data_IF_366988158212
#
_entry.id   IF_366988158212
#
_cell.length_a   1.000
_cell.length_b   1.000
_cell.length_c   1.000
_cell.angle_alpha   90.00
_cell.angle_beta   90.00
_cell.angle_gamma   90.00
#
_symmetry.space_group_name_H-M   'P 1'
#
loop_
_entity.id
_entity.type
_entity.pdbx_description
1 polymer ?
#
# COMPACT_ATOMS: atom_id res chain seq x y z
N UNK A 1 -0.57 -14.44 -27.32
CA UNK A 1 -0.83 -13.48 -26.74
C UNK A 1 -1.42 -13.99 -25.70
N UNK A 2 -0.68 -13.82 -24.61
CA UNK A 2 -1.48 -14.21 -23.21
C UNK A 2 -2.99 -13.51 -22.97
N UNK A 3 -3.71 -14.85 -22.01
CA UNK A 3 -4.99 -14.60 -22.24
C UNK A 3 -5.21 -12.99 -21.52
N UNK A 4 -5.78 -12.32 -21.89
CA UNK A 4 -6.97 -10.88 -20.85
C UNK A 4 -6.81 -11.02 -19.87
N UNK A 5 -6.21 -10.49 -18.61
CA UNK A 5 -6.20 -10.45 -17.54
C UNK A 5 -7.46 -10.82 -16.92
N UNK A 6 -8.13 -11.55 -16.12
CA UNK A 6 -9.12 -11.63 -15.61
C UNK A 6 -10.09 -10.44 -14.99
N UNK A 7 -11.15 -9.85 -14.96
CA UNK A 7 -11.62 -8.68 -14.93
C UNK A 7 -11.61 -8.73 -13.42
N UNK A 8 -11.24 -7.60 -12.92
CA UNK A 8 -11.19 -8.13 -11.45
C UNK A 8 -12.62 -8.46 -11.09
N UNK A 9 -12.62 -9.12 -10.01
CA UNK A 9 -13.94 -10.28 -9.89
C UNK A 9 -14.68 -9.35 -8.69
N UNK A 10 -16.11 -9.79 -8.14
CA UNK A 10 -16.45 -8.27 -7.90
C UNK A 10 -16.07 -7.86 -6.39
N UNK A 11 -15.71 -7.07 -6.25
CA UNK A 11 -14.84 -6.25 -5.14
C UNK A 11 -15.12 -6.78 -3.71
N UNK A 12 -14.48 -6.86 -2.91
CA UNK A 12 -14.51 -7.65 -2.00
C UNK A 12 -15.73 -6.99 -1.11
N UNK A 13 -16.89 -7.28 -0.78
CA UNK A 13 -17.78 -6.42 0.08
C UNK A 13 -17.29 -6.55 1.76
N UNK A 14 -17.33 -5.39 2.22
CA UNK A 14 -16.98 -5.18 3.42
C UNK A 14 -18.49 -5.59 3.91
N UNK A 15 -18.75 -6.65 5.02
CA UNK A 15 -19.69 -6.98 5.68
C UNK A 15 -20.46 -6.05 6.28
N UNK A 16 -21.53 -5.81 6.23
CA UNK A 16 -22.75 -5.49 7.18
C UNK A 16 -22.15 -5.31 8.64
N UNK A 17 -21.84 -4.58 9.44
CA UNK A 17 -21.67 -4.73 10.96
C UNK A 17 -19.91 -4.80 11.42
N UNK A 18 -19.10 -4.92 10.23
CA UNK A 18 -17.94 -5.15 10.17
C UNK A 18 -16.87 -4.31 11.48
N UNK A 19 -17.63 -3.23 12.11
CA UNK A 19 -16.86 -2.78 13.42
C UNK A 19 -15.81 -2.01 13.03
N UNK A 20 -14.53 -1.67 13.39
CA UNK A 20 -13.91 -0.60 13.10
C UNK A 20 -12.86 -1.75 12.12
N UNK A 21 -12.69 -0.59 10.81
CA UNK A 21 -11.43 -1.16 10.08
C UNK A 21 -10.10 -0.99 10.26
N UNK A 22 -9.07 -1.46 9.76
CA UNK A 22 -7.82 -0.73 9.95
C UNK A 22 -6.75 -0.77 8.47
N UNK A 23 -7.17 0.40 8.46
CA UNK A 23 -6.30 0.72 7.48
C UNK A 23 -4.62 0.96 7.46
N UNK A 24 -4.06 -0.36 7.22
CA UNK A 24 -2.45 -0.03 7.21
C UNK A 24 -1.68 0.24 6.23
N UNK A 25 -1.19 2.07 6.16
CA UNK A 25 -0.17 2.67 4.63
C UNK A 25 1.38 2.63 5.44
N UNK A 26 1.68 1.89 4.67
CA UNK A 26 3.03 1.39 4.54
C UNK A 26 4.06 3.11 4.61
N UNK A 27 5.05 3.78 5.28
CA UNK A 27 5.48 4.82 5.40
C UNK A 27 7.25 4.12 5.30
N UNK A 28 7.90 5.09 4.35
CA UNK A 28 9.31 4.68 4.01
C UNK A 28 10.23 5.96 3.61
N UNK A 29 10.98 6.16 3.81
CA UNK A 29 12.03 7.15 3.45
C UNK A 29 12.11 7.99 1.90
N UNK A 30 11.99 8.97 1.43
CA UNK A 30 11.78 9.13 -0.03
C UNK A 30 10.80 8.75 -0.64
N UNK A 31 9.56 8.31 0.29
CA UNK A 31 8.18 7.86 -0.05
C UNK A 31 7.45 9.73 -0.66
N UNK A 32 6.59 9.39 -1.85
CA UNK A 32 5.87 10.59 -2.17
C UNK A 32 5.05 10.98 -0.86
N UNK A 33 4.93 12.55 -0.58
CA UNK A 33 3.61 12.49 0.52
C UNK A 33 2.34 13.02 0.05
N UNK A 34 2.78 13.23 -1.09
CA UNK A 34 1.02 13.62 -1.63
C UNK A 34 0.03 11.68 -1.64
N UNK A 35 0.99 11.23 -2.45
CA UNK A 35 0.82 9.62 -2.82
C UNK A 35 0.19 9.00 -1.74
N UNK A 36 1.01 9.35 -0.49
CA UNK A 36 0.30 8.80 1.36
C UNK A 36 -1.06 9.96 1.44
N UNK A 37 -0.73 11.05 2.07
CA UNK A 37 -2.06 11.99 2.26
C UNK A 37 -3.33 12.36 1.89
N UNK A 38 -2.82 12.33 0.59
CA UNK A 38 -4.41 11.99 -0.29
C UNK A 38 -5.44 11.12 -0.03
N UNK A 39 -4.67 10.15 -0.44
CA UNK A 39 -5.96 8.80 0.55
C UNK A 39 -5.96 9.19 1.18
N UNK A 40 -5.14 9.26 2.33
CA UNK A 40 -5.24 9.29 3.71
C UNK A 40 -6.60 10.56 4.38
N UNK A 41 -6.50 11.48 3.73
CA UNK A 41 -7.14 12.61 4.09
C UNK A 41 -8.87 12.10 3.27
N UNK A 42 -8.90 11.23 2.33
CA UNK A 42 -10.26 10.78 1.73
C UNK A 42 -10.68 9.48 2.91
N UNK A 43 -9.68 8.46 3.02
CA UNK A 43 -10.09 8.08 3.95
C UNK A 43 -10.42 8.48 5.55
N UNK A 44 -10.30 9.38 5.80
CA UNK A 44 -10.57 9.68 7.43
C UNK A 44 -11.53 10.67 7.05
N UNK A 45 -12.11 10.85 6.17
CA UNK A 45 -12.99 12.39 5.77
C UNK A 45 -14.47 11.76 6.88
N UNK A 46 -15.05 12.35 7.68
CA UNK A 46 -16.30 12.36 8.38
C UNK A 46 -17.68 11.63 7.62
N UNK A 47 -17.51 12.00 6.27
CA UNK A 47 -18.64 11.43 5.81
C UNK A 47 -18.26 10.25 5.09
N UNK A 48 -17.20 9.75 5.75
CA UNK A 48 -16.90 8.06 5.14
C UNK A 48 -17.97 7.47 6.29
N UNK A 49 -18.73 6.47 5.72
CA UNK A 49 -19.71 5.64 6.35
C UNK A 49 -18.99 4.78 6.95
N UNK A 50 -17.84 4.28 6.74
CA UNK A 50 -17.07 3.64 7.24
C UNK A 50 -16.65 3.34 8.30
N UNK A 51 -16.23 2.99 9.67
CA UNK A 51 -15.12 3.17 10.76
C UNK A 51 -14.00 2.77 10.50
N UNK A 52 -13.41 3.60 10.11
CA UNK A 52 -12.18 3.06 9.31
C UNK A 52 -10.71 3.89 10.47
N UNK A 53 -9.99 2.99 11.07
CA UNK A 53 -8.70 3.61 11.58
C UNK A 53 -7.46 3.90 10.69
N UNK A 54 -7.08 4.36 10.92
CA UNK A 54 -5.97 4.50 10.14
C UNK A 54 -4.76 4.52 10.59
N UNK A 55 -3.68 3.57 10.33
CA UNK A 55 -2.27 3.34 10.69
C UNK A 55 -1.14 3.77 10.21
N UNK A 56 -0.07 3.99 10.28
CA UNK A 56 1.32 4.25 9.77
C UNK A 56 2.09 2.94 10.16
N UNK A 57 2.20 2.44 9.13
CA UNK A 57 3.51 0.88 9.26
C UNK A 57 4.65 0.93 8.43
N UNK A 58 5.97 1.55 9.39
CA UNK A 58 7.23 1.39 9.08
C UNK A 58 8.04 0.14 9.07
N UNK A 59 9.44 0.44 8.13
CA UNK A 59 10.27 -0.25 8.27
C UNK A 59 11.14 -0.88 9.98
N UNK A 60 10.78 0.24 10.48
CA UNK A 60 11.28 0.65 11.76
C UNK A 60 10.20 1.74 12.40
N UNK A 61 10.67 2.10 13.33
CA UNK A 61 9.73 3.17 14.46
C UNK A 61 10.58 4.52 14.29
N UNK A 62 11.81 4.16 13.18
CA UNK A 62 11.84 5.91 13.29
C UNK A 62 11.00 6.71 12.18
N UNK A 63 11.20 7.86 12.94
CA UNK A 63 10.08 8.53 11.47
C UNK A 63 10.51 8.36 10.21
N UNK A 64 9.74 8.25 8.95
CA UNK A 64 10.26 7.90 7.65
C UNK A 64 9.71 9.73 7.03
N UNK A 65 11.16 10.04 6.50
CA UNK A 65 11.37 11.10 5.86
C UNK A 65 10.92 11.22 4.61
N UNK A 66 9.79 12.29 3.88
CA UNK A 66 9.23 11.77 2.82
C UNK A 66 10.28 12.46 1.66
N UNK A 67 9.70 12.42 0.28
CA UNK A 67 10.96 13.25 -0.69
C UNK A 67 10.18 14.57 -0.70
N UNK A 68 9.36 15.14 0.03
CA UNK A 68 8.92 16.64 0.32
C UNK A 68 9.87 17.12 1.52
N UNK A 69 10.32 16.09 2.29
CA UNK A 69 11.22 16.53 3.54
C UNK A 69 10.10 16.45 4.77
N UNK A 70 9.25 15.97 4.80
CA UNK A 70 8.37 15.93 5.75
C UNK A 70 8.49 14.50 6.63
N UNK A 71 8.68 14.46 7.94
CA UNK A 71 8.38 13.45 8.58
C UNK A 71 7.02 12.96 8.93
N UNK A 72 6.93 11.59 8.90
CA UNK A 72 6.23 11.10 9.18
C UNK A 72 6.23 9.89 10.14
N UNK A 73 5.82 9.72 11.31
CA UNK A 73 6.21 8.72 12.48
C UNK A 73 4.79 7.33 12.09
N UNK A 74 5.74 6.31 12.18
CA UNK A 74 5.00 4.86 12.38
C UNK A 74 3.89 4.98 13.39
N UNK A 75 3.18 4.24 13.57
CA UNK A 75 2.57 3.74 14.52
C UNK A 75 2.72 2.22 15.02
N UNK A 76 3.34 1.68 13.83
CA UNK A 76 3.84 -0.11 14.01
C UNK A 76 4.97 0.19 13.00
N UNK A 77 5.58 -0.97 12.92
CA UNK A 77 6.58 -1.82 11.91
C UNK A 77 5.64 -2.93 11.72
N UNK A 78 6.24 -2.87 10.69
CA UNK A 78 5.66 -4.20 9.26
C UNK A 78 5.59 -5.70 10.44
N UNK A 79 6.60 -5.68 11.58
CA UNK A 79 6.52 -7.00 12.46
C UNK A 79 5.42 -6.85 13.33
N UNK A 80 5.10 -5.79 13.82
CA UNK A 80 4.52 -5.50 15.23
C UNK A 80 2.90 -5.04 14.94
N UNK A 81 2.80 -4.65 13.38
CA UNK A 81 1.17 -4.36 13.27
C UNK A 81 0.22 -5.11 13.42
N UNK A 82 -1.34 -4.56 14.27
CA UNK A 82 -1.98 -5.49 13.84
C UNK A 82 -2.80 -5.76 12.72
N UNK A 83 -3.25 -7.34 12.83
CA UNK A 83 -4.15 -7.06 11.85
C UNK A 83 -5.06 -6.59 10.42
N UNK A 84 -4.44 -6.42 9.44
CA UNK A 84 -5.23 -5.48 8.50
C UNK A 84 -6.33 -5.70 7.76
N UNK A 85 -6.87 -4.73 6.94
CA UNK A 85 -8.14 -4.80 6.42
C UNK A 85 -8.00 -4.07 5.41
N UNK A 86 -7.44 -3.01 4.75
CA UNK A 86 -6.61 -2.60 4.64
C UNK A 86 -4.79 -2.55 4.07
N UNK A 87 -4.27 -2.63 3.19
CA UNK A 87 -3.10 -2.54 2.94
C UNK A 87 -2.73 -1.55 1.94
N UNK A 88 -2.19 -0.50 2.03
CA UNK A 88 -1.54 0.77 1.18
C UNK A 88 -0.41 0.59 1.14
N UNK A 89 0.05 1.19 -0.15
CA UNK A 89 1.54 1.44 -0.62
C UNK A 89 1.34 2.80 -1.03
N UNK A 90 1.87 4.02 -0.70
CA UNK A 90 2.43 5.09 -1.68
C UNK A 90 3.26 5.01 -2.70
N UNK A 91 3.84 5.44 -3.56
CA UNK A 91 4.79 5.66 -4.48
C UNK A 91 6.04 6.86 -3.49
N UNK A 92 6.87 7.27 -4.79
CA UNK A 92 7.93 7.97 -4.50
C UNK A 92 9.75 7.35 -5.22
N UNK A 93 10.49 8.25 -5.00
CA UNK A 93 11.74 7.42 -5.62
C UNK A 93 12.52 6.13 -4.37
N UNK A 94 12.18 6.04 -3.08
CA UNK A 94 12.12 5.30 -2.09
C UNK A 94 11.52 3.81 -2.25
N UNK A 95 10.46 3.54 -2.98
CA UNK A 95 9.66 2.86 -3.75
C UNK A 95 10.96 1.15 -4.18
N UNK A 96 11.89 1.84 -4.73
CA UNK A 96 13.03 0.46 -5.24
C UNK A 96 13.77 0.61 -4.08
N UNK A 97 14.17 0.82 -3.25
CA UNK A 97 14.84 0.56 -1.51
C UNK A 97 14.14 -0.24 -1.16
N UNK A 98 12.52 -0.23 -1.04
CA UNK A 98 11.60 -1.12 -0.65
C UNK A 98 11.82 -2.66 -1.37
N UNK A 99 11.48 -2.19 -2.26
CA UNK A 99 11.18 -3.96 -3.26
C UNK A 99 12.67 -4.32 -3.42
N UNK A 100 13.86 -3.52 -3.12
CA UNK A 100 15.18 -4.60 -3.39
C UNK A 100 15.60 -5.36 -2.30
N UNK A 101 14.61 -4.87 -1.35
CA UNK A 101 15.15 -5.18 0.64
C UNK A 101 13.92 -6.51 0.19
N UNK A 102 14.57 -8.02 0.33
CA UNK A 102 14.09 -9.30 0.81
C UNK A 102 13.36 -9.53 1.80
N UNK A 103 14.07 -9.12 3.07
CA UNK A 103 13.73 -9.42 4.20
C UNK A 103 12.23 -8.66 4.45
N UNK A 104 12.34 -7.03 4.30
CA UNK A 104 11.03 -6.43 4.20
C UNK A 104 9.67 -6.64 3.13
N UNK A 105 10.25 -7.30 1.87
CA UNK A 105 9.44 -7.50 0.74
C UNK A 105 8.59 -8.59 1.37
N UNK A 106 9.17 -9.97 2.14
CA UNK A 106 8.72 -10.75 2.37
C UNK A 106 7.13 -10.41 4.13
N UNK A 107 7.74 -9.80 4.63
CA UNK A 107 7.23 -9.03 5.90
C UNK A 107 5.61 -8.08 5.23
N UNK A 108 6.07 -7.60 4.06
CA UNK A 108 4.93 -6.87 3.14
C UNK A 108 3.85 -8.14 2.70
N UNK A 109 4.52 -8.89 1.83
CA UNK A 109 3.48 -9.87 1.39
C UNK A 109 2.89 -10.62 2.41
N UNK A 110 3.12 -10.57 3.95
CA UNK A 110 2.68 -11.31 4.75
C UNK A 110 1.63 -10.28 5.04
N UNK A 111 1.74 -9.16 5.02
CA UNK A 111 0.35 -8.33 5.98
C UNK A 111 -0.77 -8.35 4.30
N UNK A 112 0.25 -8.17 3.10
CA UNK A 112 -1.18 -7.97 2.33
C UNK A 112 -2.02 -9.09 2.05
N UNK A 113 -1.16 -10.71 2.68
CA UNK A 113 -2.25 -12.18 2.56
C UNK A 113 -3.36 -11.90 3.67
N UNK A 114 -3.29 -10.77 4.80
CA UNK A 114 -3.95 -11.27 6.06
C UNK A 114 -4.92 -9.97 5.92
N UNK A 115 -4.63 -8.82 4.71
CA UNK A 115 -5.55 -8.22 4.09
C UNK A 115 -6.37 -8.19 3.26
N UNK A 116 -7.38 -7.92 3.28
CA UNK A 116 -8.86 -7.75 2.76
C UNK A 116 -9.02 -7.12 1.19
N UNK A 117 -8.39 -6.04 1.43
CA UNK A 117 -7.69 -5.07 0.24
C UNK A 117 -6.29 -4.73 0.61
N UNK A 118 -5.55 -4.69 -0.98
CA UNK A 118 -4.29 -4.11 -0.96
C UNK A 118 -4.39 -2.94 -2.53
N UNK A 119 -4.13 -1.80 -1.75
CA UNK A 119 -4.07 -0.62 -2.51
C UNK A 119 -2.60 0.31 -2.91
N UNK A 120 -2.69 0.81 -4.31
CA UNK A 120 -1.17 1.71 -4.25
C UNK A 120 -1.21 2.71 -5.12
N UNK A 121 -0.18 3.65 -4.81
CA UNK A 121 -0.65 5.25 -5.87
C UNK A 121 1.31 4.44 -6.53
N UNK A 122 0.90 5.62 -7.63
CA UNK A 122 2.23 5.41 -8.15
C UNK A 122 3.28 4.31 -8.19
N UNK A 123 4.50 4.94 -7.88
CA UNK A 123 5.22 3.12 -7.88
C UNK A 123 5.14 2.42 -6.96
N UNK A 124 4.42 2.71 -6.00
CA UNK A 124 3.77 1.83 -4.74
C UNK A 124 3.45 0.78 -5.67
N UNK A 125 2.83 0.78 -6.73
CA UNK A 125 2.19 -0.62 -7.57
C UNK A 125 3.09 -1.84 -7.54
N UNK A 126 4.79 -1.10 -7.73
CA UNK A 126 5.91 -1.99 -8.11
C UNK A 126 6.16 -2.53 -6.85
N UNK A 127 5.81 -2.25 -5.92
CA UNK A 127 6.14 -2.82 -4.58
C UNK A 127 4.90 -3.96 -4.16
N UNK A 128 3.62 -3.85 -5.02
CA UNK A 128 2.40 -4.98 -4.80
C UNK A 128 2.86 -5.81 -5.96
N UNK A 129 4.02 -5.73 -6.98
CA UNK A 129 3.82 -6.43 -8.31
C UNK A 129 5.09 -7.52 -8.03
N UNK A 130 5.83 -7.15 -6.56
CA UNK A 130 7.12 -8.03 -6.32
C UNK A 130 6.40 -8.50 -5.27
N UNK A 131 6.02 -8.41 -4.88
CA UNK A 131 4.91 -9.63 -3.79
C UNK A 131 4.21 -10.91 -4.86
N UNK A 132 4.57 -10.79 -6.58
CA UNK A 132 3.78 -11.98 -7.25
C UNK A 132 2.60 -11.87 -6.79
N UNK A 133 1.42 -11.21 -5.77
CA UNK A 133 -0.35 -11.49 -5.35
C UNK A 133 -1.16 -10.80 -6.32
N UNK A 134 -0.72 -9.81 -7.08
CA UNK A 134 -1.10 -9.43 -8.15
C UNK A 134 -1.09 -9.86 -9.64
N UNK A 135 -0.07 -11.34 -9.87
CA UNK A 135 -0.28 -11.60 -11.04
C UNK A 135 -1.46 -11.99 -11.69
N UNK A 136 -1.57 -11.44 -13.01
CA UNK A 136 -2.68 -11.54 -13.66
C UNK A 136 -3.85 -10.84 -13.32
N UNK A 137 -3.57 -10.04 -12.68
CA UNK A 137 -4.84 -8.80 -12.36
C UNK A 137 -4.95 -7.49 -13.38
N UNK A 138 -5.49 -6.86 -13.60
CA UNK A 138 -5.43 -5.57 -14.08
C UNK A 138 -5.13 -4.81 -12.96
N UNK A 139 -3.65 -4.18 -13.13
CA UNK A 139 -3.04 -3.19 -12.16
C UNK A 139 -2.32 -1.66 -13.57
N UNK A 140 -2.28 -0.44 -12.69
CA UNK A 140 -1.53 0.35 -13.34
C UNK A 140 -0.40 0.84 -12.24
N UNK A 141 0.41 1.73 -12.87
CA UNK A 141 1.28 3.13 -12.20
C UNK A 141 1.36 3.95 -12.57
N UNK A 142 1.96 5.08 -12.10
CA UNK A 142 2.12 6.61 -13.06
C UNK A 142 2.58 6.40 -14.52
N UNK A 143 2.61 7.15 -15.26
CA UNK A 143 2.72 7.31 -16.33
C UNK A 143 3.83 7.40 -16.80
N UNK A 144 5.01 7.94 -16.25
CA UNK A 144 6.46 7.77 -16.13
C UNK A 144 7.23 6.36 -16.06
N UNK A 145 7.21 6.04 -15.10
CA UNK A 145 7.29 4.56 -14.95
C UNK A 145 6.96 3.52 -15.48
N UNK A 146 5.40 3.89 -16.14
CA UNK A 146 4.67 2.64 -16.88
C UNK A 146 5.51 1.26 -17.60
N UNK A 147 6.16 1.79 -18.55
CA UNK A 147 7.01 0.83 -19.22
C UNK A 147 8.00 0.30 -18.49
N UNK A 148 8.87 0.57 -17.54
CA UNK A 148 9.26 0.09 -16.67
C UNK A 148 8.60 -1.52 -15.86
N UNK A 149 7.58 -0.77 -14.91
CA UNK A 149 6.59 -1.59 -14.18
C UNK A 149 5.86 -2.91 -15.03
N UNK A 150 5.67 -2.07 -16.22
CA UNK A 150 4.86 -3.32 -17.16
C UNK A 150 5.73 -4.71 -17.69
N UNK A 151 7.20 -4.45 -17.73
CA UNK A 151 8.00 -5.21 -18.55
C UNK A 151 9.29 -5.80 -17.25
N UNK A 152 8.63 -5.95 -16.37
CA UNK A 152 9.73 -6.21 -15.21
C UNK A 152 8.85 -7.21 -14.19
#
# INVERSE_FOLDING_TARGET
MSPPPPPHGPLPKIPEGSGKLILGALVYDEMDLLDLMGPMRIFGEKLNTLDIQIIFIGTSMRPARSSQQVEVTPHYTLENAPKLDFFFTPGGIGSKAIWDNEEVMKLITERIKESTWCMSVCTGAGILAKTGLIDGYRATTNKAVFQFAANE
#
